data_IF_634567281885
#
_entry.id   IF_634567281885
#
_cell.length_a   1.000
_cell.length_b   1.000
_cell.length_c   1.000
_cell.angle_alpha   90.00
_cell.angle_beta   90.00
_cell.angle_gamma   90.00
#
_symmetry.space_group_name_H-M   'P 1'
#
loop_
_entity.id
_entity.type
_entity.pdbx_description
1 polymer ?
#
# COMPACT_ATOMS: atom_id res chain seq x y z
N UNK A 1 -15.82 -18.47 -5.38
CA UNK A 1 -15.18 -17.61 -5.20
C UNK A 1 -16.08 -16.32 -5.15
N UNK A 2 -15.81 -15.84 -4.45
CA UNK A 2 -16.72 -14.20 -3.75
C UNK A 2 -15.84 -13.03 -4.68
N UNK A 3 -16.27 -11.93 -5.18
CA UNK A 3 -16.05 -11.15 -6.02
C UNK A 3 -16.70 -9.70 -5.82
N UNK A 4 -15.84 -8.35 -5.56
CA UNK A 4 -16.00 -7.38 -5.18
C UNK A 4 -15.77 -6.21 -5.93
N UNK A 5 -16.27 -5.41 -6.45
CA UNK A 5 -15.94 -3.79 -7.38
C UNK A 5 -15.39 -2.88 -6.15
N UNK A 6 -14.07 -2.58 -6.30
CA UNK A 6 -13.49 -1.73 -5.69
C UNK A 6 -13.74 0.00 -5.52
N UNK A 7 -14.02 0.40 -6.81
CA UNK A 7 -15.07 1.37 -6.83
C UNK A 7 -16.21 1.61 -6.35
N UNK A 8 -17.23 0.79 -6.77
CA UNK A 8 -18.97 1.46 -6.46
C UNK A 8 -19.17 -0.13 -5.14
N UNK A 9 -18.48 -1.01 -4.86
CA UNK A 9 -18.64 -1.55 -3.59
C UNK A 9 -19.84 -2.64 -3.86
N UNK A 10 -19.96 -3.09 -5.25
CA UNK A 10 -20.63 -4.02 -5.35
C UNK A 10 -20.52 -5.32 -5.46
N UNK A 11 -21.23 -6.13 -5.32
CA UNK A 11 -20.97 -7.74 -5.43
C UNK A 11 -20.86 -8.04 -6.78
N UNK A 12 -19.90 -8.64 -7.22
CA UNK A 12 -20.05 -9.10 -8.88
C UNK A 12 -19.97 -10.73 -8.87
N UNK A 13 -21.33 -11.27 -9.78
CA UNK A 13 -21.29 -12.44 -9.66
C UNK A 13 -20.38 -13.21 -11.06
N UNK A 14 -20.06 -14.57 -10.65
CA UNK A 14 -19.49 -14.95 -11.81
C UNK A 14 -18.10 -14.34 -12.02
N UNK A 15 -17.10 -14.83 -13.35
CA UNK A 15 -15.89 -14.48 -13.50
C UNK A 15 -16.32 -13.59 -15.06
N UNK A 16 -15.62 -12.27 -14.09
CA UNK A 16 -16.00 -11.05 -14.82
C UNK A 16 -14.59 -9.90 -14.74
N UNK A 17 -14.17 -9.74 -15.82
CA UNK A 17 -12.83 -8.66 -16.21
C UNK A 17 -13.06 -7.06 -15.48
N UNK A 18 -14.47 -7.05 -15.67
CA UNK A 18 -14.77 -5.50 -15.26
C UNK A 18 -16.38 -5.60 -14.37
N UNK A 19 -16.39 -4.32 -13.72
CA UNK A 19 -18.18 -4.43 -12.67
C UNK A 19 -18.88 -4.63 -14.02
N UNK A 20 -20.15 -4.79 -13.63
CA UNK A 20 -21.40 -4.76 -14.28
C UNK A 20 -21.87 -3.73 -14.29
N UNK A 21 -21.90 -3.20 -13.10
CA UNK A 21 -22.30 -2.18 -12.71
C UNK A 21 -21.84 -0.47 -13.30
N UNK A 22 -20.38 -0.75 -12.82
CA UNK A 22 -19.79 0.66 -13.32
C UNK A 22 -18.38 0.65 -14.17
N UNK A 23 -18.80 -0.37 -14.97
CA UNK A 23 -17.67 -0.95 -15.77
C UNK A 23 -15.88 -0.45 -15.29
N UNK A 24 -16.00 -0.99 -14.19
CA UNK A 24 -14.41 -0.68 -13.22
C UNK A 24 -13.57 -1.94 -13.50
N UNK A 25 -12.33 -1.89 -13.91
CA UNK A 25 -11.34 -3.53 -14.09
C UNK A 25 -11.41 -3.53 -12.26
N UNK A 26 -11.46 -3.06 -11.69
CA UNK A 26 -10.83 -2.43 -10.19
C UNK A 26 -11.73 -4.46 -9.92
N UNK A 27 -11.38 -5.18 -9.74
CA UNK A 27 -12.42 -6.18 -9.19
C UNK A 27 -11.13 -6.65 -8.07
N UNK A 28 -11.91 -7.10 -6.68
CA UNK A 28 -11.08 -8.36 -6.33
C UNK A 28 -11.80 -9.50 -5.40
N UNK A 29 -11.08 -10.70 -5.64
CA UNK A 29 -12.07 -12.51 -5.52
C UNK A 29 -10.96 -12.70 -5.07
N UNK A 30 -11.95 -13.31 -4.03
CA UNK A 30 -11.26 -14.28 -3.60
C UNK A 30 -12.02 -15.18 -2.79
N UNK A 31 -12.00 -17.09 -2.37
CA UNK A 31 -12.82 -17.46 -1.44
C UNK A 31 -13.56 -17.08 -0.40
N UNK A 32 -12.54 -16.49 0.48
CA UNK A 32 -12.92 -16.58 1.95
C UNK A 32 -12.93 -14.96 1.85
N UNK A 33 -13.13 -13.76 0.60
CA UNK A 33 -12.79 -12.32 0.87
C UNK A 33 -13.64 -11.60 2.02
N UNK A 34 -14.87 -12.14 2.12
CA UNK A 34 -15.55 -11.62 3.54
C UNK A 34 -15.51 -11.88 4.58
N UNK A 35 -14.39 -13.16 4.53
CA UNK A 35 -14.39 -14.03 6.32
C UNK A 35 -13.12 -12.96 6.69
N UNK A 36 -12.19 -12.89 5.88
CA UNK A 36 -10.61 -11.95 6.30
C UNK A 36 -11.04 -10.00 7.35
N UNK A 37 -10.29 -10.60 8.33
CA UNK A 37 -10.31 -9.20 8.76
C UNK A 37 -9.26 -8.41 9.09
N UNK A 38 -7.94 -8.91 8.98
CA UNK A 38 -6.83 -8.45 9.56
C UNK A 38 -6.06 -7.85 8.09
N UNK A 39 -6.18 -6.11 8.11
CA UNK A 39 -5.49 -5.26 7.00
C UNK A 39 -4.12 -4.93 7.30
N UNK A 40 -3.57 -4.52 6.19
CA UNK A 40 -2.58 -3.85 6.13
C UNK A 40 -2.53 -2.50 5.00
N UNK A 41 -2.75 -1.50 5.77
CA UNK A 41 -2.61 -0.03 4.96
C UNK A 41 -1.10 0.57 4.95
N UNK A 42 -1.27 0.71 3.75
CA UNK A 42 0.46 1.63 3.35
C UNK A 42 -0.01 2.60 1.87
N UNK A 43 0.20 4.22 2.42
CA UNK A 43 0.14 5.12 2.01
C UNK A 43 1.28 5.01 0.76
N UNK A 44 0.67 5.05 -0.73
CA UNK A 44 1.75 4.38 -1.92
C UNK A 44 2.87 6.09 -1.87
N UNK A 45 3.79 5.28 -2.59
CA UNK A 45 4.89 6.58 -2.49
C UNK A 45 4.58 8.06 -1.75
N UNK A 46 4.52 7.93 -0.49
CA UNK A 46 3.74 8.80 0.84
C UNK A 46 4.21 10.35 0.38
N UNK A 47 5.76 10.29 1.10
CA UNK A 47 5.93 11.70 0.92
C UNK A 47 6.07 12.43 -0.72
N UNK A 48 6.13 11.39 -1.97
CA UNK A 48 6.11 12.32 -2.98
C UNK A 48 4.53 12.27 -3.42
N UNK A 49 3.53 11.33 -2.96
CA UNK A 49 2.24 11.29 -3.16
C UNK A 49 1.72 13.19 -2.75
N UNK A 50 2.24 13.31 -1.52
CA UNK A 50 1.56 14.58 -0.77
C UNK A 50 2.64 15.96 -1.58
N UNK A 51 3.53 15.79 -2.06
CA UNK A 51 4.35 16.67 -3.00
C UNK A 51 3.48 16.88 -4.07
N UNK A 52 2.96 15.97 -4.99
CA UNK A 52 2.76 15.86 -5.96
C UNK A 52 1.15 16.57 -6.01
N UNK A 53 0.52 15.64 -4.73
CA UNK A 53 -0.98 16.28 -4.56
C UNK A 53 -0.86 17.74 -4.22
N UNK A 54 0.10 18.49 -3.60
CA UNK A 54 -0.18 19.85 -3.20
C UNK A 54 0.85 20.49 -4.31
N UNK A 55 1.18 20.00 -5.40
CA UNK A 55 1.50 21.07 -6.51
C UNK A 55 1.72 20.15 -7.75
N UNK A 56 0.10 20.71 -8.24
CA UNK A 56 -0.31 19.57 -9.53
C UNK A 56 0.40 19.59 -10.72
N UNK A 57 1.65 20.53 -11.15
CA UNK A 57 2.05 20.66 -12.28
C UNK A 57 3.37 19.47 -12.24
N UNK A 58 3.51 19.15 -10.93
CA UNK A 58 4.53 17.60 -10.40
C UNK A 58 3.63 16.20 -11.13
N UNK A 59 2.35 16.42 -11.51
CA UNK A 59 1.27 15.22 -11.65
C UNK A 59 2.48 14.22 -12.37
N UNK A 60 2.95 14.71 -14.01
CA UNK A 60 3.26 14.10 -14.41
C UNK A 60 5.09 14.09 -14.29
N UNK A 61 5.39 14.71 -13.48
CA UNK A 61 7.29 14.66 -13.74
C UNK A 61 7.83 13.55 -12.87
N UNK A 62 8.80 13.13 -13.21
CA UNK A 62 9.59 12.13 -12.15
C UNK A 62 10.15 13.16 -10.53
N UNK A 63 9.31 12.73 -9.27
CA UNK A 63 9.60 13.41 -8.34
C UNK A 63 10.46 12.38 -6.85
N UNK A 64 11.67 13.09 -7.05
CA UNK A 64 12.58 12.51 -5.70
C UNK A 64 12.43 13.33 -4.47
N UNK A 65 12.18 12.35 -3.19
CA UNK A 65 12.11 13.40 -1.62
C UNK A 65 13.40 12.88 -1.50
N UNK A 66 14.48 13.70 -1.02
CA UNK A 66 15.72 13.31 -0.29
C UNK A 66 16.10 14.93 -0.20
N UNK A 67 17.27 14.61 0.09
CA UNK A 67 18.12 16.06 0.54
C UNK A 67 20.12 15.73 0.52
N UNK A 68 20.75 16.92 -0.24
CA UNK A 68 22.13 16.83 0.01
C UNK A 68 22.51 15.84 -0.78
N UNK A 69 24.08 16.42 -1.53
CA UNK A 69 24.64 15.21 -2.76
C UNK A 69 24.98 14.44 -1.66
N UNK A 70 25.03 14.20 -0.46
CA UNK A 70 25.52 12.45 0.57
C UNK A 70 24.53 12.26 0.96
N UNK A 71 22.58 12.58 0.48
CA UNK A 71 22.05 12.42 1.36
C UNK A 71 21.36 10.79 0.28
N UNK A 72 20.40 10.47 1.20
CA UNK A 72 19.85 9.40 0.26
C UNK A 72 18.16 9.74 -0.04
N UNK A 73 17.98 8.48 -0.90
CA UNK A 73 16.25 8.67 -1.29
C UNK A 73 15.48 8.61 -0.31
N UNK A 74 14.71 9.51 0.50
CA UNK A 74 13.54 9.19 1.38
C UNK A 74 12.42 8.51 0.59
N UNK A 75 11.91 8.65 -0.09
CA UNK A 75 10.88 8.28 -0.99
C UNK A 75 11.03 8.55 -2.19
N UNK A 76 10.60 8.20 -3.69
CA UNK A 76 10.56 8.33 -4.97
C UNK A 76 9.06 7.98 -5.53
N UNK A 77 8.60 8.87 -6.14
CA UNK A 77 7.05 8.66 -7.00
C UNK A 77 7.22 7.83 -8.00
N UNK A 78 6.27 6.58 -8.24
CA UNK A 78 5.89 5.45 -9.28
C UNK A 78 7.04 5.89 -10.70
N UNK A 79 7.00 7.34 -10.98
CA UNK A 79 7.44 7.64 -12.19
C UNK A 79 8.90 7.36 -11.90
N UNK A 80 9.67 7.95 -11.18
CA UNK A 80 11.07 7.79 -10.55
C UNK A 80 11.82 6.61 -10.27
N UNK A 81 10.52 5.61 -10.14
CA UNK A 81 10.60 4.25 -9.93
C UNK A 81 10.59 3.63 -11.14
N UNK A 82 9.99 3.84 -12.09
CA UNK A 82 10.00 2.87 -13.32
C UNK A 82 12.01 3.43 -14.22
N UNK A 83 12.27 4.56 -13.66
CA UNK A 83 13.47 4.91 -13.66
C UNK A 83 14.70 4.42 -13.01
N UNK A 84 14.50 3.20 -12.43
CA UNK A 84 15.31 2.73 -11.48
C UNK A 84 15.62 3.21 -10.17
N UNK A 85 15.19 4.30 -9.77
CA UNK A 85 15.54 4.91 -8.47
C UNK A 85 14.66 4.42 -7.40
N UNK A 86 15.15 3.64 -5.98
CA UNK A 86 14.81 3.58 -4.66
C UNK A 86 14.91 3.98 -3.45
N UNK A 87 13.75 3.38 -2.68
CA UNK A 87 14.00 4.09 -1.60
C UNK A 87 15.48 3.71 -0.93
N UNK A 88 15.97 4.67 0.38
CA UNK A 88 17.19 4.71 0.20
C UNK A 88 18.58 4.27 -0.75
N UNK A 89 18.32 5.02 -1.90
CA UNK A 89 19.18 5.20 -2.72
C UNK A 89 20.30 6.21 -2.64
N UNK A 90 21.82 6.19 -2.73
CA UNK A 90 22.33 7.41 -3.03
C UNK A 90 21.93 8.34 -3.49
N UNK A 91 21.51 9.57 -3.46
CA UNK A 91 21.18 10.59 -4.52
C UNK A 91 22.17 11.28 -5.45
N UNK A 92 23.21 10.78 -5.09
CA UNK A 92 24.04 10.73 -6.55
C UNK A 92 23.69 9.73 -7.88
N UNK A 93 23.42 8.28 -7.20
CA UNK A 93 22.99 7.38 -7.79
C UNK A 93 21.28 7.51 -8.62
N UNK A 94 20.58 8.03 -7.53
CA UNK A 94 19.53 8.29 -8.17
C UNK A 94 19.36 9.25 -9.52
N UNK A 95 19.72 10.29 -9.14
CA UNK A 95 20.13 11.46 -10.25
C UNK A 95 20.21 10.89 -11.30
N UNK A 96 21.51 10.07 -11.62
CA UNK A 96 22.39 9.33 -12.77
C UNK A 96 21.06 8.14 -13.06
N UNK A 97 20.40 7.65 -12.87
CA UNK A 97 19.32 6.73 -12.81
C UNK A 97 18.33 7.69 -13.68
N UNK A 98 17.40 8.82 -13.00
CA UNK A 98 16.94 10.28 -13.51
C UNK A 98 17.03 11.22 -13.56
N UNK A 99 17.57 11.51 -14.56
CA UNK A 99 18.41 12.90 -14.43
C UNK A 99 17.56 13.76 -14.43
N UNK A 100 15.98 13.95 -14.84
CA UNK A 100 15.26 14.88 -14.66
C UNK A 100 14.52 14.65 -13.95
N UNK A 101 14.65 13.87 -12.57
CA UNK A 101 13.76 14.22 -11.63
C UNK A 101 14.10 15.34 -10.57
N UNK A 102 12.51 15.90 -10.35
CA UNK A 102 12.41 17.09 -9.28
C UNK A 102 12.88 16.40 -8.18
N UNK A 103 14.28 17.14 -7.31
CA UNK A 103 14.15 16.71 -6.09
C UNK A 103 13.56 18.05 -4.91
N UNK A 104 12.64 17.07 -4.15
CA UNK A 104 12.04 17.99 -3.07
C UNK A 104 12.91 18.10 -1.85
N UNK A 105 12.84 18.63 -1.16
CA UNK A 105 13.42 18.39 0.45
C UNK A 105 12.51 17.91 1.36
N UNK A 106 12.51 16.84 2.26
CA UNK A 106 11.14 16.86 3.07
C UNK A 106 10.98 17.21 3.54
N UNK A 107 9.41 17.77 4.03
CA UNK A 107 8.80 18.13 4.87
C UNK A 107 8.00 17.49 5.77
N UNK A 108 8.90 17.03 6.90
CA UNK A 108 8.45 15.88 7.88
C UNK A 108 6.95 16.58 8.59
N UNK A 109 6.69 17.87 8.68
CA UNK A 109 5.66 18.45 9.80
C UNK A 109 4.33 18.14 9.07
N UNK A 110 4.52 18.92 7.62
CA UNK A 110 3.75 18.30 6.61
C UNK A 110 3.28 16.61 6.58
N UNK A 111 3.68 15.76 6.33
CA UNK A 111 3.51 14.21 6.60
C UNK A 111 3.27 13.77 7.69
N UNK A 112 3.56 14.19 8.88
CA UNK A 112 3.12 13.92 9.86
C UNK A 112 1.47 14.21 10.17
N UNK A 113 1.36 15.19 9.74
CA UNK A 113 -0.14 15.69 9.42
C UNK A 113 -0.93 14.81 8.72
N UNK A 114 -0.08 14.84 7.44
CA UNK A 114 -1.06 14.13 6.34
C UNK A 114 -1.22 12.62 7.03
N UNK A 115 -0.46 12.19 7.68
CA UNK A 115 -0.15 10.67 7.99
C UNK A 115 -1.63 10.68 9.47
N UNK A 116 -1.62 11.63 10.20
CA UNK A 116 -2.38 11.47 11.25
C UNK A 116 -3.87 11.80 10.36
N UNK A 117 -4.28 12.47 9.37
CA UNK A 117 -5.43 12.52 9.07
C UNK A 117 -5.95 11.08 8.36
N UNK A 118 -5.25 10.14 7.67
CA UNK A 118 -5.19 8.78 7.45
C UNK A 118 -5.57 7.82 8.11
N UNK A 119 -5.02 7.98 9.25
CA UNK A 119 -5.13 7.37 10.41
C UNK A 119 -6.43 7.34 11.37
N UNK A 120 -6.84 8.64 11.32
CA UNK A 120 -8.16 9.08 11.88
C UNK A 120 -9.35 8.80 11.26
N UNK A 121 -8.99 8.53 9.40
CA UNK A 121 -10.08 7.52 8.78
C UNK A 121 -10.12 6.21 9.06
N UNK A 122 -8.82 5.55 9.03
CA UNK A 122 -9.23 3.99 9.43
C UNK A 122 -9.69 3.77 11.14
N UNK A 123 -9.49 4.71 12.05
CA UNK A 123 -10.16 4.90 13.26
C UNK A 123 -11.30 4.70 13.52
N UNK A 124 -12.27 5.00 12.34
CA UNK A 124 -13.41 5.38 11.82
C UNK A 124 -13.85 4.03 11.57
N UNK A 125 -13.04 3.15 11.14
CA UNK A 125 -13.41 1.60 10.91
C UNK A 125 -13.34 0.71 11.78
N UNK A 126 -12.33 1.11 12.62
CA UNK A 126 -12.10 0.29 14.48
C UNK A 126 -11.24 0.78 14.85
N UNK A 127 -10.94 0.75 16.09
CA UNK A 127 -10.42 1.24 17.20
C UNK A 127 -9.39 0.37 17.27
N UNK A 128 -8.91 -0.79 16.40
CA UNK A 128 -7.87 -1.45 16.49
C UNK A 128 -7.13 -1.19 15.40
N UNK A 129 -6.19 -0.07 15.49
CA UNK A 129 -5.56 0.58 14.58
C UNK A 129 -4.12 0.32 15.62
N UNK A 130 -3.39 -0.11 14.43
CA UNK A 130 -1.72 -0.56 14.97
C UNK A 130 -0.84 0.28 13.90
N UNK A 131 0.06 1.15 14.09
CA UNK A 131 0.58 2.21 13.22
C UNK A 131 2.23 1.68 13.34
N UNK A 132 2.88 1.19 12.42
CA UNK A 132 3.99 1.04 12.16
C UNK A 132 4.79 2.12 11.88
N UNK A 133 4.13 2.94 10.83
CA UNK A 133 5.04 3.90 10.51
C UNK A 133 4.13 5.28 10.62
N UNK A 134 4.35 6.32 9.99
CA UNK A 134 3.38 7.75 9.59
C UNK A 134 2.54 7.52 8.79
N UNK A 135 2.83 6.52 7.40
CA UNK A 135 2.26 5.68 6.56
C UNK A 135 1.89 4.51 6.16
N UNK A 136 1.97 3.92 7.56
CA UNK A 136 1.24 2.60 6.97
C UNK A 136 1.01 1.94 8.62
N UNK A 137 0.30 1.10 8.72
CA UNK A 137 -0.81 0.96 10.08
C UNK A 137 -1.38 -0.54 9.78
N UNK A 138 -1.74 -1.72 10.41
CA UNK A 138 -2.40 -2.48 10.97
C UNK A 138 -3.66 -1.96 11.11
N UNK A 139 -4.53 -2.96 10.63
CA UNK A 139 -5.96 -2.68 11.17
C UNK A 139 -6.39 -4.22 11.92
N UNK A 140 -7.22 -4.22 13.04
CA UNK A 140 -8.12 -5.61 13.12
C UNK A 140 -9.42 -5.33 13.21
N UNK A 141 -10.11 -5.75 12.05
CA UNK A 141 -11.49 -5.28 11.84
C UNK A 141 -12.79 -6.67 11.99
N UNK A 142 -12.03 -7.63 12.72
CA UNK A 142 -12.96 -8.61 13.48
C UNK A 142 -14.01 -7.73 14.33
N UNK A 143 -15.47 -8.61 14.18
CA UNK A 143 -16.39 -8.10 14.39
C UNK A 143 -17.17 -6.57 13.98
N UNK A 144 -16.14 -5.68 13.42
CA UNK A 144 -16.93 -4.39 12.62
C UNK A 144 -17.71 -4.63 11.45
N UNK A 145 -18.19 -5.95 10.93
CA UNK A 145 -19.60 -6.09 10.33
C UNK A 145 -20.70 -5.36 10.58
N UNK A 146 -21.18 -5.99 12.03
CA UNK A 146 -22.51 -5.93 12.49
C UNK A 146 -22.21 -4.02 13.02
N UNK A 147 -20.86 -3.40 13.05
CA UNK A 147 -21.31 -2.02 13.22
C UNK A 147 -21.27 -1.47 11.64
N UNK A 148 -20.52 -1.73 10.45
CA UNK A 148 -20.75 -1.36 9.50
C UNK A 148 -21.46 -1.47 8.59
N UNK A 149 -22.49 -2.79 8.73
CA UNK A 149 -23.31 -3.72 7.91
C UNK A 149 -22.87 -3.81 6.51
N UNK A 150 -21.59 -4.09 6.40
CA UNK A 150 -20.42 -4.18 5.91
C UNK A 150 -19.13 -5.41 5.87
N UNK A 151 -19.04 -6.18 4.70
CA UNK A 151 -18.03 -6.80 5.16
C UNK A 151 -16.24 -6.22 5.20
N UNK A 152 -15.33 -6.50 5.97
CA UNK A 152 -14.13 -5.76 5.82
C UNK A 152 -13.91 -5.40 4.47
N UNK A 153 -13.68 -6.70 3.86
CA UNK A 153 -13.18 -6.06 2.33
C UNK A 153 -13.67 -4.80 1.40
N UNK A 154 -15.13 -4.67 1.58
CA UNK A 154 -15.82 -3.21 2.07
C UNK A 154 -15.91 -2.40 2.32
N UNK A 155 -15.94 -2.30 3.81
CA UNK A 155 -15.06 -1.50 4.19
C UNK A 155 -13.54 -0.83 4.15
N UNK A 156 -12.89 -1.93 4.11
CA UNK A 156 -11.41 -1.35 3.48
C UNK A 156 -11.56 -0.63 2.19
N UNK A 157 -12.00 -1.27 1.35
CA UNK A 157 -12.17 -0.02 -0.50
C UNK A 157 -12.84 1.06 -0.37
N UNK A 158 -14.07 1.06 0.68
CA UNK A 158 -14.33 2.36 1.16
C UNK A 158 -13.50 3.09 1.83
N UNK A 159 -12.80 2.95 2.66
CA UNK A 159 -11.73 3.94 3.42
C UNK A 159 -10.91 4.17 2.21
N UNK A 160 -10.08 3.30 1.26
CA UNK A 160 -9.42 3.61 0.28
C UNK A 160 -9.56 4.68 -0.90
N UNK A 161 -11.43 4.80 -1.02
CA UNK A 161 -11.92 5.59 -2.03
C UNK A 161 -11.71 6.95 -1.08
N UNK A 162 -12.48 6.82 0.14
CA UNK A 162 -12.53 8.18 1.10
C UNK A 162 -11.13 8.75 1.68
N UNK A 163 -9.98 7.91 1.35
CA UNK A 163 -8.68 8.44 1.55
C UNK A 163 -8.40 9.81 0.34
N UNK A 164 -8.81 9.00 -0.84
CA UNK A 164 -8.33 9.33 -2.43
C UNK A 164 -9.09 10.60 -2.31
N UNK A 165 -10.11 10.37 -1.86
CA UNK A 165 -11.85 12.04 -2.22
C UNK A 165 -10.82 12.83 -1.33
N UNK A 166 -10.78 12.45 0.14
CA UNK A 166 -10.82 13.81 1.23
C UNK A 166 -9.12 14.04 1.38
N UNK A 167 -7.99 12.89 0.99
CA UNK A 167 -6.72 13.46 1.38
C UNK A 167 -6.11 14.08 0.13
N UNK A 168 -6.57 12.93 -1.17
CA UNK A 168 -6.03 13.32 -2.47
C UNK A 168 -4.79 12.39 -2.64
N UNK A 169 -4.40 11.57 -1.57
CA UNK A 169 -3.12 10.35 -1.69
C UNK A 169 -3.85 8.85 -2.12
N UNK A 170 -3.45 7.80 -2.34
CA UNK A 170 -4.19 7.01 -2.65
C UNK A 170 -2.90 6.01 -2.05
N UNK A 171 -3.79 4.44 -1.73
CA UNK A 171 -3.37 3.50 -0.44
C UNK A 171 -3.65 2.22 -1.39
N UNK A 172 -2.47 1.63 -1.00
CA UNK A 172 -2.42 -0.01 -1.07
C UNK A 172 -2.49 -1.01 -0.13
N UNK A 173 -3.50 -1.83 0.09
CA UNK A 173 -3.99 -2.88 1.15
C UNK A 173 -3.80 -4.04 1.26
N UNK A 174 -3.61 -4.69 1.91
CA UNK A 174 -3.20 -6.75 2.10
C UNK A 174 -4.29 -6.42 3.14
N UNK A 175 -4.69 -8.00 2.34
CA UNK A 175 -6.12 -8.40 3.52
C UNK A 175 -5.97 -9.75 3.93
N UNK A 176 -5.96 -10.21 5.13
CA UNK A 176 -5.42 -11.09 5.27
C UNK A 176 -6.22 -12.23 6.74
N UNK A 177 -5.44 -13.42 7.28
CA UNK A 177 -5.97 -14.01 8.46
C UNK A 177 -4.76 -13.31 9.53
N UNK A 178 -3.72 -12.47 8.93
CA UNK A 178 -2.30 -13.11 10.61
C UNK A 178 -1.70 -11.19 9.42
N UNK A 179 -0.98 -10.35 10.28
CA UNK A 179 -0.15 -8.95 10.20
C UNK A 179 0.69 -9.34 9.27
N UNK A 180 1.44 -10.67 9.36
CA UNK A 180 2.32 -10.85 8.76
C UNK A 180 2.13 -10.45 7.22
N UNK A 181 0.95 -11.40 6.96
CA UNK A 181 0.59 -11.80 5.39
C UNK A 181 -0.26 -11.04 4.91
N UNK A 182 -1.01 -9.82 5.85
CA UNK A 182 -1.55 -8.46 5.17
C UNK A 182 -0.32 -7.69 4.87
N UNK A 183 0.90 -7.67 5.79
CA UNK A 183 1.71 -6.85 5.40
C UNK A 183 2.48 -6.99 4.04
N UNK A 184 2.75 -8.80 3.87
CA UNK A 184 3.08 -8.76 1.81
C UNK A 184 2.13 -8.62 1.46
N UNK A 185 0.78 -9.04 1.78
CA UNK A 185 -0.09 -8.78 0.59
C UNK A 185 -0.22 -7.33 0.37
N UNK A 186 -0.29 -5.97 1.34
CA UNK A 186 -0.32 -4.91 0.67
C UNK A 186 0.97 -4.50 -0.31
N UNK A 187 2.27 -5.08 -0.68
CA UNK A 187 3.49 -4.30 -1.79
C UNK A 187 2.65 -5.39 -3.08
N UNK A 188 1.98 -6.50 -2.96
CA UNK A 188 1.77 -7.57 -4.25
C UNK A 188 1.39 -6.40 -5.60
N UNK A 189 0.59 -5.28 -5.21
CA UNK A 189 -0.45 -4.87 -6.41
C UNK A 189 0.15 -2.93 -6.50
N UNK A 190 0.74 -2.48 -5.58
CA UNK A 190 1.07 -1.25 -5.31
C UNK A 190 1.23 -0.63 -7.17
N UNK A 191 0.68 0.79 -7.52
CA UNK A 191 -0.10 1.44 -6.03
C UNK A 191 -1.63 1.10 -6.35
N UNK A 192 -1.99 1.71 -5.86
CA UNK A 192 -3.73 2.05 -5.50
C UNK A 192 -4.19 0.24 -5.44
N UNK A 193 -3.69 -0.60 -4.88
CA UNK A 193 -3.66 -1.68 -4.75
C UNK A 193 -4.37 -2.50 -4.09
N UNK A 194 -5.26 -4.05 -3.97
CA UNK A 194 -5.40 -4.53 -2.92
C UNK A 194 -5.18 -6.20 -3.24
N UNK A 195 -4.89 -6.70 -2.47
CA UNK A 195 -4.31 -7.51 -2.66
C UNK A 195 -4.94 -8.67 -1.33
N UNK A 196 -5.06 -10.01 -1.25
CA UNK A 196 -5.80 -11.04 -0.65
C UNK A 196 -4.67 -12.32 -0.25
N UNK A 197 -4.21 -12.98 0.89
CA UNK A 197 -3.55 -13.68 1.11
C UNK A 197 -4.34 -14.52 2.20
N UNK A 198 -5.26 -15.86 2.20
CA UNK A 198 -6.10 -16.53 3.02
C UNK A 198 -5.25 -17.60 3.49
N UNK A 199 -5.40 -17.97 4.62
CA UNK A 199 -4.68 -19.31 5.21
C UNK A 199 -4.78 -20.55 3.86
N UNK A 200 -5.39 -20.68 3.26
CA UNK A 200 -5.48 -22.08 2.30
C UNK A 200 -3.90 -22.01 1.30
N UNK A 201 -4.21 -21.04 1.23
CA UNK A 201 -2.86 -21.00 -0.32
C UNK A 201 -1.41 -20.25 0.35
N UNK A 202 -1.70 -19.61 2.08
CA UNK A 202 -0.42 -18.78 2.23
C UNK A 202 0.79 -19.69 2.41
N UNK A 203 0.79 -21.06 2.81
CA UNK A 203 2.00 -21.96 2.20
C UNK A 203 2.84 -21.49 1.13
N UNK A 204 1.20 -22.07 -0.39
CA UNK A 204 1.86 -21.89 -1.43
C UNK A 204 2.48 -20.73 -2.14
N UNK A 205 2.08 -19.70 -1.35
CA UNK A 205 2.21 -18.24 -1.82
C UNK A 205 3.81 -18.11 -1.25
N UNK A 206 4.09 -18.36 -0.06
CA UNK A 206 5.42 -18.20 0.38
C UNK A 206 6.65 -19.36 -0.21
N UNK A 207 6.38 -20.00 -0.82
CA UNK A 207 7.08 -21.48 -0.81
C UNK A 207 8.53 -21.12 -1.66
N UNK A 208 8.12 -20.58 -2.91
CA UNK A 208 8.80 -20.38 -3.40
C UNK A 208 9.41 -18.89 -3.77
N UNK A 209 9.43 -18.19 -3.13
CA UNK A 209 9.70 -17.02 -2.48
C UNK A 209 11.38 -16.36 -1.99
N UNK A 210 12.05 -15.96 -2.52
CA UNK A 210 13.03 -15.40 -1.94
C UNK A 210 13.53 -15.32 -0.03
N UNK A 211 14.15 -15.17 0.41
CA UNK A 211 14.12 -14.79 1.83
C UNK A 211 14.50 -13.78 2.26
N UNK A 212 14.41 -12.65 0.90
CA UNK A 212 14.24 -11.12 1.07
C UNK A 212 13.58 -10.81 0.84
N UNK A 213 12.11 -11.43 0.41
CA UNK A 213 10.75 -11.59 0.32
C UNK A 213 10.10 -11.33 1.76
N UNK A 214 10.77 -11.78 3.04
CA UNK A 214 10.45 -12.13 4.58
C UNK A 214 10.76 -10.51 5.08
N UNK A 215 9.31 -10.22 5.56
CA UNK A 215 9.40 -8.98 6.46
C UNK A 215 10.79 -8.73 7.58
N UNK A 216 11.25 -7.92 7.56
CA UNK A 216 12.65 -7.21 8.29
C UNK A 216 13.62 -8.40 7.99
N UNK A 217 13.75 -9.09 6.57
CA UNK A 217 15.22 -9.61 6.33
C UNK A 217 15.84 -8.58 5.60
N UNK A 218 16.44 -7.85 5.89
CA UNK A 218 17.67 -7.13 4.89
C UNK A 218 18.66 -8.07 4.29
N UNK A 219 19.52 -7.21 4.12
CA UNK A 219 20.78 -7.69 2.91
C UNK A 219 21.71 -8.18 4.03
N UNK A 220 21.89 -8.34 5.06
CA UNK A 220 22.80 -8.63 5.92
C UNK A 220 22.27 -9.39 6.38
N UNK A 221 21.04 -10.17 6.77
CA UNK A 221 20.17 -11.24 7.47
C UNK A 221 20.03 -12.26 6.18
N UNK A 222 20.05 -11.98 4.96
CA UNK A 222 20.27 -12.53 3.63
C UNK A 222 21.60 -13.24 3.37
N UNK A 223 22.18 -12.55 3.67
CA UNK A 223 23.66 -13.06 3.71
C UNK A 223 23.93 -14.04 4.40
N UNK A 224 23.70 -13.95 5.90
CA UNK A 224 23.71 -14.71 7.24
C UNK A 224 22.57 -16.14 6.58
N UNK A 225 21.63 -15.86 6.26
CA UNK A 225 20.50 -17.76 5.59
C UNK A 225 20.83 -18.20 4.28
N UNK A 226 21.65 -17.64 3.38
CA UNK A 226 22.33 -17.87 2.47
C UNK A 226 23.34 -18.34 2.84
N UNK A 227 24.30 -18.36 3.83
CA UNK A 227 25.51 -19.00 4.18
C UNK A 227 25.33 -20.31 4.97
N UNK A 228 24.35 -20.33 5.47
CA UNK A 228 23.49 -21.13 6.79
C UNK A 228 22.64 -22.09 6.02
N UNK A 229 22.72 -22.29 4.85
CA UNK A 229 21.83 -23.08 3.64
C UNK A 229 20.38 -22.22 3.47
#
# INVERSE_FOLDING_TARGET
MQTICRDCLSSVAGAQTRCPQCRSPRLISHPRLHELCIAHLDCDSFYAAVEKRDNPELADQPVIIGGGTRGVVSTACYIARIHGVKSAMPMFKALQACPKAVVIKPDMAKYVQVGKQVRELMKQLTPLVEPISIDEAFMDLTGTERLHGKSPVCALSGLALKIEEEIGITVSIGLSHTKYLAKLASDMDKPRGMFVIGPDECVAFLRDRPVSFIWGVGAAMQNKLHKDG
#
